data_IF_519112160192
#
_entry.id   IF_519112160192
#
_cell.length_a   1.000
_cell.length_b   1.000
_cell.length_c   1.000
_cell.angle_alpha   90.00
_cell.angle_beta   90.00
_cell.angle_gamma   90.00
#
_symmetry.space_group_name_H-M   'P 1'
#
loop_
_entity.id
_entity.type
_entity.pdbx_description
1 polymer ?
#
# COMPACT_ATOMS: atom_id res chain seq x y z
N UNK A 1 5.73 -10.18 36.58
CA UNK A 1 6.50 -9.90 35.81
C UNK A 1 6.49 -10.98 34.67
N UNK A 2 7.29 -10.35 33.74
CA UNK A 2 6.32 -10.81 32.08
C UNK A 2 7.92 -11.17 31.48
N UNK A 3 7.80 -12.56 31.21
CA UNK A 3 8.93 -13.07 30.76
C UNK A 3 9.50 -11.94 29.55
N UNK A 4 10.07 -11.26 29.04
CA UNK A 4 11.03 -11.07 28.09
C UNK A 4 11.39 -12.54 27.35
N UNK A 5 10.87 -12.74 26.50
CA UNK A 5 11.29 -13.88 25.49
C UNK A 5 12.45 -12.92 24.54
N UNK A 6 13.73 -13.02 24.29
CA UNK A 6 14.51 -12.52 24.06
C UNK A 6 14.71 -12.97 22.16
N UNK A 7 13.98 -12.49 21.30
CA UNK A 7 13.76 -12.50 20.46
C UNK A 7 14.75 -11.72 19.39
N UNK A 8 15.83 -12.49 18.98
CA UNK A 8 16.78 -12.30 17.47
C UNK A 8 17.13 -10.82 17.45
N UNK A 9 18.17 -9.95 17.62
CA UNK A 9 18.45 -8.42 17.19
C UNK A 9 18.84 -8.21 15.65
N UNK A 10 17.80 -8.60 14.44
CA UNK A 10 17.71 -8.34 13.67
C UNK A 10 16.73 -7.16 13.80
N UNK A 11 16.95 -5.89 12.53
CA UNK A 11 16.16 -4.91 12.59
C UNK A 11 14.79 -4.75 11.57
N UNK A 12 14.15 -5.09 12.19
CA UNK A 12 13.02 -5.54 11.64
C UNK A 12 12.12 -4.15 10.59
N UNK A 13 13.08 -3.28 10.43
CA UNK A 13 13.46 -2.70 8.88
C UNK A 13 14.52 -3.08 8.17
N UNK A 14 14.48 -2.99 6.60
CA UNK A 14 15.24 -2.85 5.77
C UNK A 14 15.75 -1.25 5.32
N UNK A 15 16.66 -1.11 5.23
CA UNK A 15 16.82 0.37 4.22
C UNK A 15 18.32 -0.20 3.33
N UNK A 16 17.86 0.50 2.06
CA UNK A 16 18.61 0.11 0.79
C UNK A 16 18.46 1.35 -0.13
N UNK A 17 19.77 1.42 -0.31
CA UNK A 17 19.73 2.78 -1.37
C UNK A 17 19.70 2.58 -2.97
N UNK A 18 18.44 2.56 -3.41
CA UNK A 18 18.28 2.45 -4.72
C UNK A 18 18.14 3.79 -5.72
N UNK A 19 18.67 3.83 -6.71
CA UNK A 19 18.83 5.00 -7.67
C UNK A 19 16.73 5.13 -8.64
N UNK A 20 16.69 5.99 -8.11
CA UNK A 20 15.12 6.45 -9.26
C UNK A 20 15.79 7.48 -10.22
N UNK A 21 14.62 7.87 -11.24
CA UNK A 21 14.70 9.06 -12.13
C UNK A 21 13.73 9.83 -11.85
N UNK A 22 14.22 11.10 -10.86
CA UNK A 22 13.22 12.40 -10.62
C UNK A 22 13.90 13.02 -12.01
N UNK A 23 12.05 13.78 -12.35
CA UNK A 23 12.44 14.27 -13.41
C UNK A 23 13.32 14.05 -14.50
N UNK A 24 13.68 12.66 -14.59
CA UNK A 24 14.63 12.18 -15.54
C UNK A 24 15.90 11.85 -15.45
N UNK A 25 16.16 12.71 -14.09
CA UNK A 25 17.84 12.68 -13.64
C UNK A 25 17.98 11.88 -12.72
N UNK A 26 18.67 11.26 -12.55
CA UNK A 26 19.58 9.98 -11.71
C UNK A 26 19.00 10.68 -9.93
N UNK A 27 18.09 10.33 -9.24
CA UNK A 27 18.21 10.42 -7.92
C UNK A 27 18.47 9.30 -6.62
N UNK A 28 19.27 9.39 -5.95
CA UNK A 28 19.52 8.43 -4.73
C UNK A 28 18.25 8.14 -4.04
N UNK A 29 17.97 7.47 -4.04
CA UNK A 29 16.43 6.96 -3.04
C UNK A 29 16.94 6.01 -1.75
N UNK A 30 16.24 6.35 -0.69
CA UNK A 30 16.67 5.59 0.39
C UNK A 30 15.16 4.80 0.54
N UNK A 31 15.14 3.27 -0.13
CA UNK A 31 14.05 2.59 -0.20
C UNK A 31 13.88 1.99 1.40
N UNK A 32 12.63 1.99 1.84
CA UNK A 32 12.39 1.35 3.09
C UNK A 32 11.60 -0.35 2.96
N UNK A 33 12.15 -1.24 3.18
CA UNK A 33 11.09 -2.48 3.40
C UNK A 33 10.96 -2.89 5.02
N UNK A 34 9.49 -3.01 5.41
CA UNK A 34 9.55 -3.84 6.37
C UNK A 34 9.55 -5.28 6.66
N UNK A 35 10.62 -5.78 7.68
CA UNK A 35 10.59 -6.99 7.30
C UNK A 35 9.84 -8.14 8.45
N UNK A 36 8.68 -7.70 9.50
CA UNK A 36 7.46 -8.24 10.25
C UNK A 36 6.56 -8.22 9.78
N UNK A 37 6.27 -9.74 9.48
CA UNK A 37 5.14 -10.09 8.35
C UNK A 37 4.01 -10.56 9.18
N UNK A 38 4.10 -10.03 10.81
CA UNK A 38 3.56 -10.46 11.33
C UNK A 38 2.69 -9.76 12.52
N UNK A 39 3.44 -8.66 13.06
CA UNK A 39 2.82 -7.74 13.75
C UNK A 39 3.44 -5.94 12.89
N UNK A 40 2.44 -5.21 13.41
CA UNK A 40 2.90 -3.56 12.96
C UNK A 40 4.59 -3.71 13.69
N UNK A 41 5.67 -2.95 12.94
CA UNK A 41 6.91 -2.71 13.26
C UNK A 41 6.43 -1.75 14.94
N UNK A 42 7.24 -2.13 15.81
CA UNK A 42 7.37 -1.21 17.21
C UNK A 42 8.29 -0.01 17.04
N UNK A 43 8.22 1.60 17.97
CA UNK A 43 9.43 2.47 18.00
C UNK A 43 10.42 1.69 18.69
N UNK A 44 10.63 0.79 19.27
CA UNK A 44 11.56 0.18 19.50
C UNK A 44 12.77 -0.53 18.76
N UNK A 45 12.29 -0.31 17.38
CA UNK A 45 13.26 -0.49 16.26
C UNK A 45 13.98 0.55 15.76
N UNK A 46 13.89 1.85 15.86
CA UNK A 46 14.37 3.29 15.81
C UNK A 46 16.06 2.73 16.02
N UNK A 47 16.33 2.97 17.55
CA UNK A 47 17.45 3.18 18.02
C UNK A 47 18.59 1.79 17.23
N UNK A 48 18.04 1.07 16.71
CA UNK A 48 18.64 0.20 15.95
C UNK A 48 19.21 0.52 14.58
N UNK A 49 18.54 1.21 13.86
CA UNK A 49 18.18 1.84 12.78
C UNK A 49 19.43 2.86 12.21
N UNK A 50 20.63 2.27 11.37
CA UNK A 50 21.67 3.19 10.52
C UNK A 50 21.39 3.53 9.12
N UNK A 51 21.28 4.70 8.77
CA UNK A 51 21.39 5.43 7.29
C UNK A 51 22.67 3.91 6.77
N UNK A 52 22.11 3.39 5.03
CA UNK A 52 23.34 3.01 4.76
C UNK A 52 24.47 4.12 4.53
N UNK A 53 25.32 3.09 4.98
CA UNK A 53 26.97 4.14 4.52
C UNK A 53 26.83 4.40 2.89
N UNK A 54 26.41 4.00 1.84
CA UNK A 54 26.00 4.20 0.51
C UNK A 54 25.46 5.56 0.15
N UNK A 55 24.54 5.65 1.67
CA UNK A 55 23.27 6.91 1.08
C UNK A 55 24.45 8.57 1.03
N UNK A 56 24.24 9.04 -0.33
CA UNK A 56 24.93 10.09 -0.11
C UNK A 56 24.52 11.26 0.28
N UNK A 57 24.33 12.07 1.43
CA UNK A 57 23.66 13.34 1.92
C UNK A 57 23.94 14.66 1.34
N UNK A 58 25.33 14.67 0.58
CA UNK A 58 25.66 15.33 -0.74
C UNK A 58 24.53 16.21 -1.39
N UNK A 59 23.25 14.98 -1.98
CA UNK A 59 22.60 15.29 -3.04
C UNK A 59 21.21 15.04 -2.51
N UNK A 60 19.82 15.34 -3.61
CA UNK A 60 18.71 15.25 -2.68
C UNK A 60 18.22 14.28 -2.44
N UNK A 61 17.42 13.81 -1.59
CA UNK A 61 17.12 12.52 -0.99
C UNK A 61 16.15 11.66 -1.34
N UNK A 62 15.31 10.63 -1.54
CA UNK A 62 14.17 10.27 -1.83
C UNK A 62 13.81 9.67 -1.08
N UNK A 63 12.52 9.23 -0.30
CA UNK A 63 12.35 8.25 0.75
C UNK A 63 11.08 7.57 0.12
N UNK A 64 11.17 6.18 -0.17
CA UNK A 64 10.05 5.64 -1.09
C UNK A 64 9.82 4.02 -0.05
N UNK A 65 9.06 3.67 0.27
CA UNK A 65 8.46 2.20 0.72
C UNK A 65 7.06 2.73 1.53
N UNK A 66 6.58 1.38 1.79
CA UNK A 66 5.44 1.67 2.74
C UNK A 66 6.39 1.71 4.37
N UNK A 67 5.82 2.48 5.04
CA UNK A 67 6.22 2.74 6.55
C UNK A 67 5.24 3.61 7.16
N UNK A 68 5.28 3.26 8.77
CA UNK A 68 4.71 4.28 9.48
C UNK A 68 4.76 5.76 9.41
N UNK A 69 4.20 6.51 10.02
CA UNK A 69 4.56 8.15 9.56
C UNK A 69 5.44 8.34 10.77
N UNK A 70 5.85 7.82 11.88
CA UNK A 70 7.29 8.19 13.03
C UNK A 70 8.07 7.80 12.54
N UNK A 71 8.09 6.41 11.21
CA UNK A 71 9.61 6.12 10.80
C UNK A 71 9.58 7.25 10.04
N UNK A 72 8.94 7.63 8.87
CA UNK A 72 9.15 8.62 8.05
C UNK A 72 9.71 10.11 8.68
N UNK A 73 9.34 10.38 9.96
CA UNK A 73 9.47 11.53 10.55
C UNK A 73 10.80 11.34 11.17
N UNK A 74 11.61 10.64 11.58
CA UNK A 74 12.83 9.84 11.98
C UNK A 74 13.46 9.77 10.82
N UNK A 75 13.07 9.42 9.70
CA UNK A 75 14.14 9.33 8.69
C UNK A 75 14.34 10.59 7.88
N UNK A 76 13.00 11.26 7.63
CA UNK A 76 13.64 12.94 7.23
C UNK A 76 14.67 13.81 7.96
N UNK A 77 14.81 13.82 9.71
CA UNK A 77 15.03 14.06 10.23
C UNK A 77 16.93 13.49 10.24
N UNK A 78 16.90 12.11 9.83
CA UNK A 78 18.74 11.63 9.92
C UNK A 78 18.94 12.15 8.45
N UNK A 79 18.22 12.46 7.53
CA UNK A 79 18.52 12.97 6.06
C UNK A 79 18.40 14.43 5.99
N UNK A 80 18.50 14.89 7.04
CA UNK A 80 18.37 16.99 6.95
C UNK A 80 19.33 17.52 6.88
N UNK A 81 20.48 16.88 6.37
CA UNK A 81 22.00 17.26 5.72
C UNK A 81 22.03 17.33 3.95
N UNK A 82 20.97 16.48 3.86
CA UNK A 82 20.74 16.67 2.18
C UNK A 82 20.36 17.74 2.10
N UNK A 83 20.56 18.90 0.47
CA UNK A 83 20.27 19.84 -0.11
C UNK A 83 18.28 19.96 -0.05
N UNK A 84 17.64 18.59 -0.05
CA UNK A 84 16.69 18.68 0.31
C UNK A 84 16.26 16.95 0.29
N UNK A 85 14.91 16.91 1.25
CA UNK A 85 14.09 15.65 1.32
C UNK A 85 12.92 15.48 0.68
N UNK A 86 12.82 14.52 0.08
CA UNK A 86 10.76 14.39 -0.85
C UNK A 86 10.45 12.90 -0.21
N UNK A 87 9.29 12.42 -0.21
CA UNK A 87 8.74 11.74 0.35
C UNK A 87 8.02 10.92 -1.20
N UNK A 88 7.92 9.63 -1.63
CA UNK A 88 7.09 9.29 -2.89
C UNK A 88 5.73 9.27 -2.43
N UNK A 89 4.56 10.04 -3.02
CA UNK A 89 3.30 9.69 -3.15
C UNK A 89 3.02 8.68 -4.61
N UNK A 90 2.23 7.96 -3.81
CA UNK A 90 1.86 6.78 -5.07
C UNK A 90 0.38 7.32 -5.67
N UNK A 91 -0.08 8.32 -5.38
CA UNK A 91 -1.60 8.52 -5.97
C UNK A 91 -1.12 9.85 -6.95
N UNK A 92 0.13 10.15 -6.70
CA UNK A 92 0.66 11.68 -7.48
C UNK A 92 1.36 10.84 -8.29
N UNK A 93 2.20 9.89 -8.36
CA UNK A 93 3.61 8.97 -8.76
C UNK A 93 4.74 10.45 -8.74
N UNK A 94 4.92 11.06 -7.73
CA UNK A 94 5.70 12.36 -7.26
C UNK A 94 6.13 12.03 -6.07
N UNK A 95 7.44 12.03 -6.20
CA UNK A 95 8.32 12.81 -4.56
C UNK A 95 7.86 14.45 -4.22
N UNK A 96 7.10 14.00 -3.11
CA UNK A 96 6.88 15.57 -2.60
C UNK A 96 7.95 15.59 -1.63
N UNK A 97 8.61 16.86 -1.86
CA UNK A 97 9.74 17.95 -0.96
C UNK A 97 8.95 18.16 0.36
N UNK A 98 9.89 17.38 1.14
CA UNK A 98 9.21 17.70 2.56
C UNK A 98 10.45 18.61 3.49
N UNK A 99 10.62 18.95 3.64
CA UNK A 99 11.76 19.92 3.59
C UNK A 99 13.43 20.28 2.57
N UNK A 100 13.68 21.70 2.47
CA UNK A 100 15.00 21.61 1.64
C UNK A 100 15.96 23.07 1.93
N UNK A 101 17.28 22.49 1.74
CA UNK A 101 17.95 23.77 2.45
C UNK A 101 18.78 24.40 1.05
N UNK A 102 17.95 24.49 0.13
CA UNK A 102 18.30 25.25 -1.04
C UNK A 102 16.98 26.02 -1.71
N UNK A 103 17.43 27.46 -2.90
CA UNK A 103 16.35 27.62 -3.10
C UNK A 103 15.48 27.32 -4.68
N UNK A 104 16.52 25.61 -5.10
CA UNK A 104 15.90 25.18 -5.77
C UNK A 104 14.26 24.42 -5.58
N UNK A 105 14.44 24.02 -4.89
CA UNK A 105 13.15 23.15 -4.58
C UNK A 105 12.06 23.69 -2.98
N UNK A 106 11.13 24.00 -2.76
CA UNK A 106 10.51 24.75 -1.31
C UNK A 106 9.37 23.24 -1.17
N UNK A 107 9.64 23.16 0.15
CA UNK A 107 8.61 22.24 0.80
C UNK A 107 7.04 22.07 0.30
N UNK A 108 6.62 21.24 -0.47
CA UNK A 108 5.35 21.07 -0.76
C UNK A 108 5.60 20.78 -2.52
N UNK A 109 6.72 21.00 -3.14
CA UNK A 109 6.69 21.29 -4.69
C UNK A 109 7.20 19.32 -4.78
N UNK A 110 6.58 18.91 -6.28
CA UNK A 110 6.26 17.87 -6.62
C UNK A 110 7.11 17.22 -7.72
N UNK A 111 8.53 16.72 -7.69
CA UNK A 111 9.54 16.01 -8.76
C UNK A 111 8.83 14.33 -9.03
N UNK A 112 8.23 14.76 -10.39
CA UNK A 112 7.88 13.07 -11.07
C UNK A 112 8.57 12.19 -10.86
N UNK A 113 8.19 10.66 -10.61
CA UNK A 113 9.52 10.12 -10.16
C UNK A 113 8.69 8.68 -11.33
N UNK A 114 10.09 8.89 -12.45
CA UNK A 114 9.81 7.33 -12.95
C UNK A 114 9.94 5.80 -12.61
N UNK A 115 9.07 5.38 -12.24
CA UNK A 115 9.60 3.99 -12.02
C UNK A 115 9.91 3.55 -12.86
N UNK A 116 10.69 2.49 -13.12
CA UNK A 116 11.13 1.61 -14.33
C UNK A 116 10.69 -0.25 -14.07
N UNK A 117 9.47 -0.07 -13.48
CA UNK A 117 8.64 -1.12 -12.59
C UNK A 117 7.52 -1.41 -14.10
N UNK A 118 7.41 -2.49 -15.09
CA UNK A 118 6.02 -2.79 -15.61
C UNK A 118 5.21 -2.87 -14.40
N UNK A 119 3.82 -3.58 -14.60
CA UNK A 119 2.81 -3.44 -13.84
C UNK A 119 2.86 -4.70 -13.73
N UNK A 120 3.00 -5.01 -12.61
CA UNK A 120 2.99 -6.53 -12.00
C UNK A 120 1.68 -7.04 -11.93
N UNK A 121 1.41 -8.57 -11.87
CA UNK A 121 0.22 -9.30 -11.44
C UNK A 121 -0.72 -8.81 -11.06
N UNK A 122 -2.31 -8.57 -11.05
CA UNK A 122 -3.08 -8.26 -9.80
C UNK A 122 -4.19 -9.81 -10.13
N UNK A 123 -4.98 -9.94 -9.06
CA UNK A 123 -5.47 -11.60 -9.26
C UNK A 123 -7.00 -10.61 -8.85
N UNK A 124 -8.44 -10.55 -9.24
CA UNK A 124 -9.34 -10.54 -8.90
C UNK A 124 -9.80 -11.53 -7.88
N UNK A 125 -9.82 -11.20 -6.62
CA UNK A 125 -10.81 -12.44 -6.02
C UNK A 125 -12.64 -12.03 -5.92
N UNK A 126 -12.90 -13.04 -6.74
CA UNK A 126 -14.30 -12.80 -7.08
C UNK A 126 -15.23 -13.79 -6.51
N UNK A 127 -16.57 -13.59 -6.76
CA UNK A 127 -17.72 -14.84 -6.35
C UNK A 127 -18.21 -14.16 -5.46
N UNK A 128 -19.77 -14.88 -5.70
CA UNK A 128 -21.01 -14.66 -5.07
C UNK A 128 -20.86 -14.28 -3.36
N UNK A 129 -21.76 -13.00 -3.18
CA UNK A 129 -21.71 -12.63 -1.56
C UNK A 129 -21.78 -14.10 -0.64
N UNK A 130 -20.98 -14.21 0.75
CA UNK A 130 -20.70 -14.94 1.43
C UNK A 130 -20.17 -16.20 1.16
N UNK A 131 -19.66 -16.09 0.25
CA UNK A 131 -18.45 -17.40 -0.68
C UNK A 131 -17.29 -17.44 0.03
N UNK A 132 -16.89 -16.58 1.37
CA UNK A 132 -15.71 -16.49 1.63
C UNK A 132 -14.55 -16.09 0.83
N UNK A 133 -15.26 -15.13 -0.33
CA UNK A 133 -13.86 -14.16 -0.82
C UNK A 133 -12.87 -13.49 0.18
N UNK A 134 -13.16 -12.67 1.17
CA UNK A 134 -12.90 -12.07 1.88
C UNK A 134 -11.85 -12.92 3.01
N UNK A 135 -12.17 -13.65 3.33
CA UNK A 135 -11.39 -14.59 4.18
C UNK A 135 -10.10 -15.33 3.57
N UNK A 136 -10.39 -15.80 2.24
CA UNK A 136 -9.56 -16.43 1.46
C UNK A 136 -8.92 -15.19 0.92
N UNK A 137 -9.16 -14.18 0.40
CA UNK A 137 -7.88 -13.28 0.35
C UNK A 137 -6.95 -12.58 1.71
N UNK A 138 -7.37 -12.23 2.68
CA UNK A 138 -6.74 -12.32 4.09
C UNK A 138 -6.06 -13.73 4.08
N UNK A 139 -6.36 -14.79 4.16
CA UNK A 139 -5.44 -15.73 4.73
C UNK A 139 -4.61 -16.43 3.21
N UNK A 140 -5.14 -15.57 2.39
CA UNK A 140 -3.71 -16.10 0.90
C UNK A 140 -2.57 -14.89 1.23
N UNK A 141 -2.91 -13.48 1.56
CA UNK A 141 -2.48 -12.68 1.96
C UNK A 141 -1.20 -13.19 3.04
N UNK A 142 -1.79 -13.40 4.24
CA UNK A 142 -1.04 -14.20 5.39
C UNK A 142 -0.44 -14.97 5.54
N UNK A 143 -1.00 -16.19 4.20
CA UNK A 143 0.13 -16.73 3.96
C UNK A 143 1.32 -16.94 2.97
N UNK A 144 1.01 -15.82 2.00
CA UNK A 144 2.58 -14.98 1.24
C UNK A 144 3.10 -14.35 1.63
N UNK A 145 2.60 -13.43 2.90
CA UNK A 145 3.54 -12.85 3.56
C UNK A 145 4.60 -13.24 4.66
N UNK A 146 4.06 -14.92 5.15
CA UNK A 146 4.71 -15.93 5.88
C UNK A 146 5.74 -16.86 4.54
N UNK A 147 5.37 -16.85 4.14
CA UNK A 147 5.72 -18.18 3.15
C UNK A 147 6.83 -17.90 1.83
N UNK A 148 6.49 -16.06 1.76
CA UNK A 148 7.16 -15.64 0.73
C UNK A 148 7.50 -13.80 0.78
N UNK A 149 8.01 -13.76 1.98
CA UNK A 149 8.69 -12.56 2.18
C UNK A 149 8.80 -11.54 1.29
N UNK A 150 10.08 -11.82 0.74
CA UNK A 150 10.25 -10.98 -0.50
C UNK A 150 9.24 -10.58 -1.58
N UNK A 151 7.98 -11.05 -1.61
CA UNK A 151 7.30 -10.93 -2.37
C UNK A 151 5.52 -9.87 -1.61
N UNK A 152 6.08 -8.40 -2.32
CA UNK A 152 5.34 -7.56 -1.90
C UNK A 152 4.37 -7.66 -2.19
N UNK A 153 3.02 -8.07 -1.53
CA UNK A 153 1.84 -8.63 -1.67
C UNK A 153 1.04 -7.28 -0.98
N UNK A 154 -0.33 -7.06 -1.92
CA UNK A 154 -1.25 -5.71 -1.64
C UNK A 154 -2.72 -6.26 -1.50
N UNK A 155 -3.89 -6.13 -0.65
CA UNK A 155 -5.19 -6.22 -0.38
C UNK A 155 -5.45 -5.17 -1.00
N UNK A 156 -5.94 -4.76 -2.34
CA UNK A 156 -6.39 -3.39 -2.35
C UNK A 156 -7.78 -3.81 -2.08
N UNK A 157 -8.85 -2.68 -1.32
CA UNK A 157 -10.19 -2.82 -1.65
C UNK A 157 -11.11 -1.92 -2.50
N UNK A 158 -11.49 -2.12 -3.30
CA UNK A 158 -11.62 -1.89 -4.68
C UNK A 158 -13.47 -1.38 -4.13
N UNK A 159 -13.70 -0.88 -3.30
CA UNK A 159 -15.25 -1.37 -2.50
C UNK A 159 -15.60 -0.07 -1.54
N UNK A 160 -16.75 0.51 -1.68
CA UNK A 160 -16.90 1.52 -0.81
C UNK A 160 -18.16 0.89 0.19
N UNK A 161 -18.44 -0.17 0.90
CA UNK A 161 -19.41 -0.65 1.16
C UNK A 161 -18.78 -0.95 3.10
N UNK A 162 -17.61 -0.12 3.44
CA UNK A 162 -17.46 -0.03 4.88
C UNK A 162 -16.59 -1.09 4.98
N UNK A 163 -16.29 -2.26 4.43
CA UNK A 163 -15.29 -3.47 4.87
C UNK A 163 -13.62 -3.02 4.02
N UNK A 164 -12.63 -2.71 5.08
CA UNK A 164 -11.49 -2.84 4.82
C UNK A 164 -10.93 -3.97 5.39
N UNK A 165 -9.26 -3.93 5.47
CA UNK A 165 -8.29 -4.81 5.73
C UNK A 165 -8.37 -5.27 7.12
N UNK A 166 -8.82 -3.71 8.40
CA UNK A 166 -9.03 -3.37 9.41
C UNK A 166 -10.20 -4.70 10.12
N UNK A 167 -10.78 -5.18 8.99
CA UNK A 167 -12.37 -6.10 9.52
C UNK A 167 -10.94 -7.94 10.14
N UNK A 168 -10.39 -8.03 9.76
CA UNK A 168 -9.08 -9.35 9.55
C UNK A 168 -8.00 -9.01 10.24
N UNK A 169 -7.41 -7.53 10.72
CA UNK A 169 -6.00 -7.33 10.99
C UNK A 169 -6.69 -7.16 12.54
N UNK A 170 -7.84 -6.77 13.20
CA UNK A 170 -8.36 -6.52 14.44
C UNK A 170 -9.05 -7.56 15.30
N UNK A 171 -8.56 -7.95 16.58
CA UNK A 171 -9.52 -9.02 16.99
C UNK A 171 -10.10 -8.63 17.55
N UNK A 172 -10.41 -7.13 17.72
CA UNK A 172 -12.14 -6.99 18.49
C UNK A 172 -13.49 -6.66 17.47
N UNK A 173 -13.94 -7.68 17.76
CA UNK A 173 -15.49 -7.82 16.98
C UNK A 173 -16.17 -7.16 16.90
N UNK A 174 -16.72 -5.95 18.04
CA UNK A 174 -17.37 -5.31 18.49
C UNK A 174 -17.05 -3.99 17.81
N UNK A 175 -15.52 -3.47 17.41
CA UNK A 175 -15.27 -2.93 16.79
C UNK A 175 -15.09 -2.60 14.71
N UNK A 176 -14.91 -3.68 14.67
CA UNK A 176 -15.29 -4.33 13.67
C UNK A 176 -16.67 -3.73 13.00
N UNK A 177 -17.34 -4.34 13.48
CA UNK A 177 -19.16 -4.02 13.38
C UNK A 177 -19.78 -3.05 13.70
N UNK A 178 -18.57 -2.15 14.38
CA UNK A 178 -19.21 -0.79 14.56
C UNK A 178 -18.22 -0.06 13.53
N UNK A 179 -17.74 0.01 13.04
CA UNK A 179 -16.52 0.73 11.95
C UNK A 179 -17.45 0.01 10.83
N UNK A 180 -17.61 -0.99 10.25
CA UNK A 180 -18.59 -1.47 9.29
C UNK A 180 -20.00 -0.45 9.38
N UNK A 181 -20.19 -0.77 10.07
CA UNK A 181 -21.82 0.08 10.33
C UNK A 181 -21.73 1.65 10.06
N UNK A 182 -20.32 2.31 10.67
CA UNK A 182 -20.33 3.76 10.74
C UNK A 182 -20.25 4.35 9.20
N UNK A 183 -18.83 3.29 8.45
CA UNK A 183 -18.56 3.65 7.27
C UNK A 183 -19.32 3.15 6.16
N UNK A 184 -20.42 2.71 6.27
CA UNK A 184 -21.39 1.63 5.02
C UNK A 184 -21.53 3.43 4.59
N UNK A 185 -21.00 3.52 3.63
CA UNK A 185 -21.68 4.55 2.65
C UNK A 185 -22.69 4.23 1.88
N UNK A 186 -24.29 4.65 1.74
CA UNK A 186 -24.90 4.44 1.13
C UNK A 186 -24.64 4.76 -0.25
N UNK A 187 -23.69 5.06 -0.90
CA UNK A 187 -23.97 5.64 -2.25
C UNK A 187 -24.33 5.73 -3.18
N UNK A 188 -25.60 4.87 -3.50
CA UNK A 188 -26.70 4.30 -4.13
C UNK A 188 -27.83 5.27 -3.72
N UNK A 189 -27.99 5.47 -2.71
CA UNK A 189 -29.15 6.96 -2.32
C UNK A 189 -28.61 8.01 -2.42
N UNK A 190 -27.85 8.38 -2.48
CA UNK A 190 -27.18 9.84 -2.90
C UNK A 190 -27.86 10.33 -4.71
N UNK A 191 -27.91 11.67 -4.42
CA UNK A 191 -28.11 12.35 -5.58
C UNK A 191 -27.36 11.93 -6.36
N UNK A 192 -27.68 11.81 -7.89
CA UNK A 192 -26.27 11.56 -8.63
C UNK A 192 -25.40 10.50 -8.61
N UNK A 193 -25.93 9.37 -8.03
CA UNK A 193 -25.41 7.97 -7.74
C UNK A 193 -24.25 7.77 -8.64
N UNK A 194 -25.16 7.29 -9.87
CA UNK A 194 -25.04 7.05 -11.08
C UNK A 194 -23.38 7.46 -11.69
N UNK A 195 -23.19 8.79 -11.42
CA UNK A 195 -22.05 9.55 -11.70
C UNK A 195 -21.00 9.27 -10.96
N UNK A 196 -21.48 9.39 -9.85
CA UNK A 196 -20.34 8.91 -8.76
C UNK A 196 -19.94 7.85 -8.42
N UNK A 197 -20.76 6.81 -8.70
CA UNK A 197 -19.95 5.41 -8.73
C UNK A 197 -19.01 5.20 -9.83
N UNK A 198 -19.31 5.55 -11.56
CA UNK A 198 -18.62 5.80 -12.28
C UNK A 198 -16.89 6.36 -11.60
N UNK A 199 -17.50 7.80 -11.39
CA UNK A 199 -16.08 8.35 -11.06
C UNK A 199 -15.14 7.49 -10.09
N UNK A 200 -15.95 6.40 -9.26
CA UNK A 200 -15.31 6.30 -8.08
C UNK A 200 -14.61 5.25 -9.08
N UNK A 201 -15.51 3.94 -9.77
CA UNK A 201 -14.82 3.06 -9.99
C UNK A 201 -13.49 3.61 -10.97
N UNK A 202 -13.46 4.54 -11.96
CA UNK A 202 -12.38 4.93 -13.12
C UNK A 202 -11.18 5.31 -12.18
N UNK A 203 -11.26 6.23 -10.62
CA UNK A 203 -10.22 6.34 -9.86
C UNK A 203 -9.83 5.04 -9.43
N UNK A 204 -10.51 3.94 -8.78
CA UNK A 204 -10.03 3.11 -8.13
C UNK A 204 -9.10 2.35 -9.43
N UNK A 205 -9.70 2.02 -10.68
CA UNK A 205 -8.76 1.32 -12.06
C UNK A 205 -7.65 2.24 -11.92
N UNK A 206 -7.49 3.34 -11.96
CA UNK A 206 -5.94 3.79 -11.81
C UNK A 206 -5.81 3.99 -10.73
N UNK A 207 -5.58 3.95 -9.31
CA UNK A 207 -5.29 3.22 -8.33
C UNK A 207 -4.61 2.05 -8.39
N UNK A 208 -5.30 1.03 -8.56
CA UNK A 208 -4.95 -0.31 -9.02
C UNK A 208 -3.51 -0.27 -10.21
N UNK A 209 -3.43 0.67 -11.34
CA UNK A 209 -2.56 0.25 -12.28
C UNK A 209 -1.60 1.04 -11.42
N UNK A 210 -1.25 2.06 -10.91
CA UNK A 210 -0.50 2.49 -10.27
C UNK A 210 0.15 1.66 -8.92
N UNK A 211 -1.15 0.91 -8.09
CA UNK A 211 -0.20 0.24 -7.15
C UNK A 211 0.30 -0.92 -7.82
N UNK A 212 -0.07 -1.47 -9.18
CA UNK A 212 0.62 -2.41 -9.53
C UNK A 212 1.99 -2.13 -10.28
N UNK A 213 2.34 -0.84 -10.19
CA UNK A 213 3.63 0.00 -10.70
C UNK A 213 4.93 -0.37 -9.24
N UNK A 214 4.05 -0.63 -7.72
CA UNK A 214 4.89 -0.39 -6.46
C UNK A 214 5.09 -1.86 -6.04
N UNK A 215 4.13 -2.80 -6.07
CA UNK A 215 3.66 -3.94 -5.21
C UNK A 215 3.90 -5.33 -6.20
N UNK A 216 4.73 -6.70 -5.77
CA UNK A 216 4.94 -7.50 -6.91
C UNK A 216 3.55 -8.25 -7.01
N UNK A 217 2.80 -8.46 -6.13
CA UNK A 217 1.38 -8.98 -6.31
C UNK A 217 0.08 -8.43 -6.15
N UNK A 218 -1.21 -7.70 -6.93
CA UNK A 218 -1.58 -7.02 -6.04
C UNK A 218 -2.89 -8.09 -6.15
N UNK A 219 -3.84 -8.23 -4.52
CA UNK A 219 -5.16 -8.97 -4.88
C UNK A 219 -6.24 -7.95 -4.67
N UNK A 220 -6.97 -8.02 -6.24
CA UNK A 220 -7.86 -7.09 -6.00
C UNK A 220 -9.38 -7.44 -5.76
N UNK A 221 -10.17 -6.91 -4.52
CA UNK A 221 -11.70 -7.12 -3.82
C UNK A 221 -12.36 -5.83 -4.74
N UNK A 222 -13.09 -6.46 -5.55
CA UNK A 222 -14.11 -5.07 -6.13
C UNK A 222 -15.78 -5.06 -5.50
N UNK A 223 -15.74 -6.33 -4.80
CA UNK A 223 -17.05 -6.60 -3.82
C UNK A 223 -17.98 -7.03 -4.34
N UNK A 224 -18.91 -7.99 -3.96
CA UNK A 224 -20.22 -8.30 -4.65
C UNK A 224 -20.14 -8.94 -5.76
N UNK A 225 -21.39 -9.09 -6.56
CA UNK A 225 -21.19 -9.38 -7.79
C UNK A 225 -20.62 -8.35 -9.03
N UNK A 226 -19.99 -8.85 -10.04
CA UNK A 226 -19.80 -8.10 -11.19
C UNK A 226 -20.85 -7.00 -11.61
N UNK A 227 -20.71 -6.03 -11.79
CA UNK A 227 -21.51 -5.06 -12.44
C UNK A 227 -20.21 -4.56 -13.49
N UNK A 228 -21.08 -3.97 -14.68
CA UNK A 228 -20.28 -3.24 -15.57
C UNK A 228 -20.08 -2.17 -15.27
N UNK A 229 -20.32 -1.29 -14.43
CA UNK A 229 -19.57 -0.15 -13.89
C UNK A 229 -18.26 -0.47 -13.06
N UNK A 230 -18.09 -2.05 -12.69
CA UNK A 230 -16.57 -2.65 -12.04
C UNK A 230 -15.55 -2.43 -12.83
N UNK A 231 -15.65 -2.74 -14.12
CA UNK A 231 -15.62 -3.35 -15.48
C UNK A 231 -13.91 -2.43 -15.67
N UNK A 232 -14.07 -1.15 -15.23
CA UNK A 232 -12.74 -0.44 -15.34
C UNK A 232 -11.68 -1.13 -14.03
N UNK A 233 -11.82 -1.65 -13.11
CA UNK A 233 -11.08 -2.23 -12.05
C UNK A 233 -11.10 -3.75 -12.82
N UNK A 234 -11.81 -4.63 -13.21
CA UNK A 234 -11.71 -5.74 -13.68
C UNK A 234 -10.64 -5.66 -14.79
N UNK A 235 -10.50 -4.55 -15.47
CA UNK A 235 -9.63 -4.74 -16.66
C UNK A 235 -7.72 -4.67 -16.38
N UNK A 236 -7.94 -4.16 -15.32
CA UNK A 236 -6.44 -4.08 -14.23
C UNK A 236 -5.85 -5.60 -13.86
N UNK A 237 -6.70 -6.26 -13.76
CA UNK A 237 -6.74 -7.56 -13.26
C UNK A 237 -5.70 -8.68 -14.46
N UNK A 238 -4.85 -9.34 -14.02
CA UNK A 238 -4.11 -10.04 -14.92
C UNK A 238 -4.85 -11.68 -14.96
N UNK A 239 -5.32 -11.71 -13.71
CA UNK A 239 -5.70 -13.30 -13.32
C UNK A 239 -7.35 -13.25 -12.36
N UNK A 240 -7.74 -13.97 -12.17
CA UNK A 240 -9.23 -14.39 -11.87
C UNK A 240 -8.91 -15.81 -10.78
N UNK A 241 -9.57 -15.72 -9.55
CA UNK A 241 -9.49 -16.36 -8.88
C UNK A 241 -11.48 -15.93 -8.41
N UNK A 242 -12.22 -17.29 -8.47
CA UNK A 242 -13.44 -17.13 -8.10
C UNK A 242 -13.97 -18.03 -7.20
N UNK A 243 -14.94 -17.73 -6.40
CA UNK A 243 -14.49 -18.44 -4.86
C UNK A 243 -16.28 -18.08 -4.58
N UNK A 244 -16.65 -20.01 -4.57
CA UNK A 244 -17.83 -20.31 -4.80
C UNK A 244 -18.42 -21.14 -3.69
N UNK A 245 -18.99 -21.37 -2.98
CA UNK A 245 -19.75 -22.54 -2.03
C UNK A 245 -21.03 -23.46 -2.77
N UNK A 246 -21.53 -22.93 -3.78
CA UNK A 246 -22.50 -23.41 -5.23
C UNK A 246 -22.03 -22.92 -6.34
N UNK A 247 -21.69 -24.42 -7.03
CA UNK A 247 -21.15 -24.03 -8.38
C UNK A 247 -21.71 -23.24 -9.25
N UNK A 248 -23.26 -23.48 -9.19
CA UNK A 248 -24.48 -22.75 -10.25
C UNK A 248 -24.60 -21.25 -9.85
N UNK A 249 -24.17 -20.31 -8.57
CA UNK A 249 -24.03 -19.10 -8.52
C UNK A 249 -22.78 -18.03 -8.96
N UNK A 250 -22.00 -19.33 -10.03
CA UNK A 250 -20.75 -18.52 -10.94
C UNK A 250 -21.42 -18.31 -11.85
N UNK A 251 -21.45 -17.22 -11.93
CA UNK A 251 -21.53 -16.77 -13.51
C UNK A 251 -20.70 -15.38 -14.29
#
# INVERSE_FOLDING_TARGET
MVALSSLSSQSEVKLQVITLLADRKPCKTLAIDLLAPQRFIQPDAIPLLSLPETLDLQQGVLLFGAAPVWLYAYLIERCCQAPWVATYDLRSQSAVVTCSRTSEYTPGDTIPIELNQVAQPAILIGGPPKSGKSVFSHALQRHLVQRQPHLKTHIYRANWDGEGNHTYETENPHLVERLRRENNFKLHHQPESDAKIQKFFRARSQEAEKIRRVIDLTLIDVGGIPDPVKLPVIEQCTHYIVISCDFNKIQ
#
